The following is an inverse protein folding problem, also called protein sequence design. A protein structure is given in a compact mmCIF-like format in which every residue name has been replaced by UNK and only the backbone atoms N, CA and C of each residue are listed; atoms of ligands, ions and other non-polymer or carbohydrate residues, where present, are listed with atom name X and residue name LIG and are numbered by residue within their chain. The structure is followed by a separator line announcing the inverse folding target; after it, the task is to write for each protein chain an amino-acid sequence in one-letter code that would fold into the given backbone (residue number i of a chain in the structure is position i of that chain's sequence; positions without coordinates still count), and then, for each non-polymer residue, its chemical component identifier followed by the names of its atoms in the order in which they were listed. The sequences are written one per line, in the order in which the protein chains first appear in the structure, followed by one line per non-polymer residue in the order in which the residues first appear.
data_IF_676348467522
#
_entry.id   IF_676348467522
#
_cell.length_a   1.000
_cell.length_b   1.000
_cell.length_c   1.000
_cell.angle_alpha   90.00
_cell.angle_beta   90.00
_cell.angle_gamma   90.00
#
_symmetry.space_group_name_H-M   'P 1'
#
loop_
_entity.id
_entity.type
_entity.pdbx_description
1 polymer ?
#
# COMPACT_ATOMS: atom_id res chain seq x y z
N UNK A 1 3.09 -14.58 8.68
CA UNK A 1 3.58 -13.68 8.47
C UNK A 1 2.65 -12.45 10.12
N UNK A 2 3.40 -11.90 10.43
CA UNK A 2 3.76 -11.59 11.84
C UNK A 2 2.25 -10.17 12.13
N UNK A 3 2.42 -9.79 10.88
CA UNK A 3 1.98 -7.93 10.36
C UNK A 3 2.42 -7.12 11.19
N UNK A 4 3.63 -7.31 11.78
CA UNK A 4 4.39 -6.34 12.52
C UNK A 4 5.07 -5.38 11.69
N UNK A 5 5.81 -4.09 12.12
CA UNK A 5 5.95 -3.35 11.33
C UNK A 5 7.59 -3.89 10.88
N UNK A 6 8.41 -3.91 9.61
CA UNK A 6 9.33 -4.56 9.20
C UNK A 6 10.45 -3.47 9.30
N UNK A 7 10.57 -2.22 9.28
CA UNK A 7 11.30 -1.35 9.74
C UNK A 7 10.57 -0.31 10.40
N UNK A 8 11.72 0.24 11.30
CA UNK A 8 11.78 1.16 12.81
C UNK A 8 11.79 2.67 11.91
N UNK A 9 11.72 2.91 10.48
CA UNK A 9 11.57 4.03 9.78
C UNK A 9 10.11 4.18 9.00
N UNK A 10 9.59 5.22 8.79
CA UNK A 10 8.54 5.08 7.79
C UNK A 10 9.03 4.90 6.45
N UNK A 11 8.20 3.73 5.84
CA UNK A 11 7.82 2.72 5.03
C UNK A 11 6.82 3.18 3.64
N UNK A 12 6.84 4.58 3.42
CA UNK A 12 4.94 4.58 2.46
C UNK A 12 5.52 3.93 1.35
N UNK A 13 4.14 3.29 0.57
CA UNK A 13 4.55 3.48 -0.49
C UNK A 13 5.14 2.59 -1.12
N UNK A 14 5.08 0.75 -0.19
CA UNK A 14 6.28 -0.01 0.38
C UNK A 14 6.14 -0.89 -1.03
N UNK A 15 7.40 -0.56 -1.77
CA UNK A 15 7.25 -1.51 -2.98
C UNK A 15 8.23 -2.67 -2.49
N UNK A 16 8.07 -4.30 -2.87
CA UNK A 16 8.86 -4.86 -2.65
C UNK A 16 9.37 -6.10 -3.53
N UNK A 17 10.13 -6.45 -4.30
CA UNK A 17 10.61 -7.54 -4.94
C UNK A 17 11.39 -8.85 -4.50
N UNK A 18 11.29 -10.06 -5.08
CA UNK A 18 12.18 -10.99 -5.03
C UNK A 18 13.24 -11.38 -5.58
N UNK A 19 14.41 -11.82 -5.27
CA UNK A 19 15.45 -11.96 -6.32
C UNK A 19 16.87 -12.20 -5.68
N UNK A 20 17.10 -13.42 -6.74
CA UNK A 20 18.61 -13.09 -6.00
C UNK A 20 18.64 -13.92 -4.86
N UNK A 21 17.27 -15.11 -4.40
CA UNK A 21 17.26 -15.48 -3.01
C UNK A 21 17.34 -14.15 -1.46
N UNK A 22 17.13 -13.22 -1.87
CA UNK A 22 17.12 -11.40 -1.31
C UNK A 22 15.23 -11.08 -1.44
N UNK A 23 15.25 -10.08 -0.65
CA UNK A 23 14.38 -9.55 -0.72
C UNK A 23 14.93 -8.08 -1.17
N UNK A 24 14.09 -7.08 -1.87
CA UNK A 24 14.40 -5.80 -2.29
C UNK A 24 13.13 -4.68 -2.18
N UNK A 25 13.47 -3.42 -1.26
CA UNK A 25 12.10 -2.63 -0.73
C UNK A 25 12.61 -1.67 -1.56
N UNK A 26 11.56 -0.78 -1.87
CA UNK A 26 11.43 0.52 -2.46
C UNK A 26 10.30 1.24 -1.64
N UNK A 27 10.28 2.38 -1.24
CA UNK A 27 9.63 3.47 -0.56
C UNK A 27 9.43 4.60 -0.94
N UNK A 28 8.49 5.39 -0.59
CA UNK A 28 8.78 6.74 -0.59
C UNK A 28 9.11 7.48 0.07
N UNK A 29 10.68 7.94 -0.19
CA UNK A 29 11.72 9.07 0.56
C UNK A 29 11.37 10.40 0.62
N UNK A 30 10.92 10.75 -0.69
CA UNK A 30 10.58 12.49 -0.66
C UNK A 30 11.58 12.93 -1.59
N UNK A 31 12.71 12.51 -1.62
CA UNK A 31 13.72 13.80 -1.86
C UNK A 31 14.71 12.91 -2.51
N UNK A 32 14.93 11.27 -2.45
CA UNK A 32 15.54 10.30 -3.32
C UNK A 32 14.84 9.21 -3.72
N UNK A 33 15.22 8.16 -4.19
CA UNK A 33 15.17 6.74 -4.74
C UNK A 33 16.25 5.95 -4.01
N UNK A 34 15.54 5.10 -2.88
CA UNK A 34 16.40 3.91 -2.47
C UNK A 34 16.28 2.78 -2.72
N UNK A 35 17.05 1.84 -2.29
CA UNK A 35 17.05 0.28 -2.30
C UNK A 35 17.24 0.05 -1.53
N UNK A 36 16.40 -0.94 -0.80
CA UNK A 36 16.93 -1.67 0.85
C UNK A 36 17.11 -2.88 0.59
N UNK A 37 18.14 -4.24 0.65
CA UNK A 37 18.20 -5.22 0.72
C UNK A 37 18.17 -6.68 1.94
N UNK A 38 17.15 -6.82 1.91
CA UNK A 38 17.44 -8.24 3.44
C UNK A 38 17.08 -9.54 2.95
N UNK A 39 17.76 -10.34 3.68
CA UNK A 39 17.22 -11.91 3.53
C UNK A 39 16.29 -12.01 3.89
N UNK A 40 15.18 -11.08 4.69
CA UNK A 40 13.37 -11.80 5.52
C UNK A 40 13.03 -10.28 4.85
N UNK A 41 11.72 -10.80 4.27
CA UNK A 41 10.74 -9.75 3.94
C UNK A 41 10.37 -9.67 5.05
N UNK A 42 10.01 -9.64 6.37
CA UNK A 42 9.70 -9.59 8.09
C UNK A 42 10.65 -8.20 8.43
N UNK A 43 12.22 -7.67 8.20
CA UNK A 43 13.63 -7.70 8.94
C UNK A 43 14.28 -6.77 7.88
N UNK A 44 14.18 -5.58 7.91
CA UNK A 44 14.99 -4.44 7.05
C UNK A 44 15.27 -3.60 8.41
N UNK A 45 15.49 -3.84 9.22
CA UNK A 45 16.21 -3.40 10.60
C UNK A 45 17.76 -3.05 10.36
N UNK A 46 18.06 -4.23 9.92
CA UNK A 46 19.50 -4.38 9.43
C UNK A 46 20.44 -4.48 7.79
N UNK A 47 19.06 -4.11 7.56
CA UNK A 47 19.56 -4.18 6.12
C UNK A 47 20.29 -3.59 5.50
N UNK A 48 20.55 -3.76 4.34
CA UNK A 48 21.91 -3.33 3.36
C UNK A 48 21.53 -2.42 2.48
N UNK A 49 21.38 -1.07 1.91
CA UNK A 49 20.83 0.55 1.56
C UNK A 49 21.61 0.88 0.74
N UNK A 50 21.81 0.95 -0.52
CA UNK A 50 21.69 2.62 -1.41
C UNK A 50 20.55 3.49 -1.90
N UNK A 51 21.70 4.27 -2.45
CA UNK A 51 20.48 5.88 -2.87
C UNK A 51 21.23 5.33 -4.45
N UNK A 52 19.75 4.83 -5.31
CA UNK A 52 19.73 4.61 -6.51
C UNK A 52 19.81 5.75 -7.68
N UNK A 53 18.94 7.07 -6.90
CA UNK A 53 19.17 8.03 -7.69
C UNK A 53 18.84 9.06 -6.36
N UNK A 54 19.65 10.61 -6.67
CA UNK A 54 19.11 11.63 -6.18
C UNK A 54 19.19 12.67 -6.98
N UNK A 55 18.11 13.53 -7.32
CA UNK A 55 18.09 14.98 -8.35
C UNK A 55 19.26 15.73 -6.98
N UNK A 56 20.24 16.57 -8.41
CA UNK A 56 21.14 17.55 -7.73
C UNK A 56 20.73 18.46 -6.47
N UNK A 57 21.16 18.30 -5.74
CA UNK A 57 21.00 19.44 -4.24
C UNK A 57 20.68 20.82 -4.51
N UNK A 58 21.59 21.74 -5.50
CA UNK A 58 21.67 23.02 -5.85
C UNK A 58 20.37 23.44 -6.43
N UNK A 59 19.92 22.73 -7.33
CA UNK A 59 18.89 23.02 -8.51
C UNK A 59 18.01 21.53 -9.27
N UNK A 60 17.56 21.01 -7.88
CA UNK A 60 16.51 19.90 -8.43
C UNK A 60 15.85 20.07 -9.04
N UNK A 61 15.69 19.88 -10.41
CA UNK A 61 14.70 19.88 -11.41
C UNK A 61 13.36 18.98 -11.28
N UNK A 62 13.11 18.72 -10.25
CA UNK A 62 12.58 17.26 -9.66
C UNK A 62 12.15 17.45 -8.08
N UNK A 63 10.80 17.23 -7.97
CA UNK A 63 10.58 17.55 -6.09
C UNK A 63 9.21 16.18 -6.30
N UNK A 64 9.34 15.85 -4.58
CA UNK A 64 7.99 15.45 -4.32
C UNK A 64 8.15 14.06 -4.94
N UNK A 65 9.15 13.50 -4.50
CA UNK A 65 9.79 11.79 -5.30
C UNK A 65 8.36 10.69 -4.45
N UNK A 66 7.66 10.15 -5.21
CA UNK A 66 7.06 9.56 -4.74
C UNK A 66 7.44 7.81 -5.47
N UNK A 67 6.44 6.91 -4.45
CA UNK A 67 6.19 5.28 -5.34
C UNK A 67 7.15 4.60 -5.97
N UNK A 68 8.17 4.80 -5.73
CA UNK A 68 9.31 4.50 -6.11
C UNK A 68 8.60 2.28 -6.42
N UNK A 69 9.11 1.84 -7.80
CA UNK A 69 8.71 0.53 -7.85
C UNK A 69 9.94 -0.31 -8.39
N UNK A 70 10.48 -1.34 -7.93
CA UNK A 70 11.74 -1.82 -8.88
C UNK A 70 11.34 -2.92 -9.32
N UNK A 71 11.52 -3.02 -10.69
CA UNK A 71 11.01 -3.85 -11.66
C UNK A 71 12.06 -4.67 -12.45
N UNK A 72 12.11 -6.00 -12.99
CA UNK A 72 12.79 -6.37 -13.95
C UNK A 72 12.14 -7.10 -14.92
N UNK A 73 12.81 -6.08 -16.26
CA UNK A 73 12.22 -6.06 -17.62
C UNK A 73 13.30 -6.24 -18.28
N UNK A 74 13.13 -7.01 -19.25
CA UNK A 74 14.04 -7.57 -20.86
C UNK A 74 15.47 -7.46 -20.47
N UNK A 75 15.59 -8.29 -18.93
CA UNK A 75 17.02 -8.35 -18.56
C UNK A 75 17.71 -7.33 -17.86
N UNK A 76 17.02 -6.46 -17.95
CA UNK A 76 17.57 -5.15 -17.06
C UNK A 76 16.40 -4.52 -15.72
N UNK A 77 17.23 -3.90 -14.35
CA UNK A 77 16.25 -3.51 -14.01
C UNK A 77 15.79 -1.95 -13.71
N UNK A 78 14.67 -1.39 -13.51
CA UNK A 78 13.83 -0.20 -13.64
C UNK A 78 13.40 -0.05 -12.51
N UNK A 79 13.16 1.72 -12.32
CA UNK A 79 12.49 2.11 -11.18
C UNK A 79 11.60 3.04 -12.14
N UNK A 80 10.14 2.88 -11.45
CA UNK A 80 9.21 3.42 -11.59
C UNK A 80 9.29 4.50 -10.46
N UNK A 81 8.94 5.65 -10.30
CA UNK A 81 8.17 6.66 -9.48
C UNK A 81 7.34 7.79 -10.17
N UNK A 82 7.26 8.92 -9.44
CA UNK A 82 6.73 10.14 -9.60
C UNK A 82 7.38 11.12 -8.74
N UNK A 83 7.12 12.12 -9.69
CA UNK A 83 7.62 13.44 -9.25
C UNK A 83 7.43 14.83 -10.08
N UNK A 84 7.10 15.56 -9.00
CA UNK A 84 7.09 17.14 -10.15
C UNK A 84 8.25 18.21 -9.58
N UNK A 85 7.76 18.98 -11.31
CA UNK A 85 8.68 20.33 -11.51
C UNK A 85 8.76 20.91 -9.87
N UNK A 86 9.85 21.37 -10.20
CA UNK A 86 9.65 22.62 -8.15
C UNK A 86 8.72 23.60 -8.73
N UNK A 87 8.64 24.71 -9.97
CA UNK A 87 7.95 25.41 -10.42
C UNK A 87 6.76 25.50 -10.10
N UNK A 88 6.38 24.39 -10.21
CA UNK A 88 4.65 24.26 -9.98
C UNK A 88 3.96 23.26 -9.41
N UNK A 89 5.15 21.99 -8.75
CA UNK A 89 4.66 21.50 -7.81
C UNK A 89 3.77 20.56 -8.04
N UNK A 90 2.56 19.75 -7.04
CA UNK A 90 1.76 18.66 -6.83
C UNK A 90 0.87 18.53 -8.53
N UNK A 91 0.71 19.63 -9.07
CA UNK A 91 -0.46 19.81 -10.33
C UNK A 91 0.94 19.54 -11.38
N UNK A 92 1.82 19.77 -11.60
CA UNK A 92 2.79 18.98 -12.68
C UNK A 92 3.37 17.03 -11.96
N UNK A 93 3.06 17.03 -10.91
CA UNK A 93 3.50 15.06 -11.16
C UNK A 93 3.04 14.58 -12.26
N UNK A 94 4.47 13.78 -12.69
CA UNK A 94 4.46 12.81 -13.68
C UNK A 94 5.64 11.44 -13.57
N UNK A 95 4.92 10.58 -13.63
CA UNK A 95 6.04 8.94 -13.99
C UNK A 95 7.25 9.29 -14.79
N UNK A 96 8.12 8.98 -13.35
CA UNK A 96 9.63 8.84 -13.98
C UNK A 96 10.52 7.23 -14.16
N UNK A 97 11.53 7.31 -15.06
CA UNK A 97 12.14 6.42 -15.07
C UNK A 97 13.68 6.58 -14.65
N UNK A 98 14.30 5.55 -13.84
CA UNK A 98 15.81 5.03 -14.01
C UNK A 98 15.49 3.42 -14.47
N UNK A 99 16.86 3.68 -14.79
CA UNK A 99 16.96 2.16 -15.51
C UNK A 99 18.70 1.60 -15.09
N UNK A 100 18.66 0.59 -14.67
CA UNK A 100 20.43 0.03 -14.29
C UNK A 100 20.87 -0.38 -15.35
N UNK A 101 22.29 -0.18 -15.18
CA UNK A 101 23.06 -0.94 -16.67
C UNK A 101 23.90 -1.80 -16.08
N UNK A 102 23.44 -2.80 -14.34
CA UNK A 102 23.81 -3.96 -13.75
C UNK A 102 22.95 -4.82 -13.38
N UNK A 103 23.10 -5.83 -13.23
CA UNK A 103 22.22 -7.11 -13.05
C UNK A 103 22.26 -7.15 -11.44
N UNK A 104 22.99 -6.87 -10.72
CA UNK A 104 22.37 -6.11 -9.39
C UNK A 104 21.97 -5.09 -9.19
N UNK A 105 20.83 -5.11 -8.55
CA UNK A 105 20.21 -3.53 -7.99
C UNK A 105 20.72 -3.13 -7.03
N UNK A 106 21.53 -3.64 -6.52
CA UNK A 106 22.41 -3.04 -5.25
C UNK A 106 23.68 -2.23 -5.75
N UNK A 107 23.87 -2.17 -7.16
CA UNK A 107 24.88 -1.49 -7.25
C UNK A 107 24.92 0.34 -7.72
N UNK A 108 24.85 1.22 -6.90
CA UNK A 108 24.50 2.36 -6.59
C UNK A 108 24.87 3.14 -8.25
N UNK A 109 25.65 3.06 -8.43
CA UNK A 109 26.37 3.79 -9.83
C UNK A 109 26.08 3.52 -10.77
N UNK A 110 25.06 2.43 -10.96
CA UNK A 110 24.98 1.43 -12.10
C UNK A 110 23.15 2.31 -12.65
N UNK A 111 22.86 2.86 -11.81
CA UNK A 111 21.40 3.59 -12.22
C UNK A 111 21.55 4.81 -12.97
N UNK A 112 21.05 4.75 -14.23
CA UNK A 112 20.86 6.07 -15.26
C UNK A 112 19.33 6.26 -14.93
N UNK A 113 19.46 7.91 -14.56
CA UNK A 113 17.90 8.64 -14.96
C UNK A 113 17.49 8.81 -16.19
N UNK A 114 16.36 8.69 -16.56
CA UNK A 114 15.66 8.58 -17.94
C UNK A 114 14.97 9.54 -18.73
N UNK A 115 14.20 10.38 -17.10
CA UNK A 115 13.47 11.56 -17.29
C UNK A 115 11.78 10.66 -17.46
N UNK A 116 11.04 12.04 -17.74
CA UNK A 116 9.76 10.90 -17.79
C UNK A 116 9.08 9.97 -18.88
N UNK A 117 8.30 9.46 -18.38
CA UNK A 117 7.75 8.04 -19.33
C UNK A 117 7.30 8.55 -21.12
N UNK A 118 7.84 8.43 -22.05
CA UNK A 118 7.81 8.57 -23.30
C UNK A 118 5.98 7.86 -23.28
N UNK A 119 5.55 9.05 -23.57
CA UNK A 119 3.92 8.69 -24.61
C UNK A 119 2.66 8.36 -23.50
N UNK A 120 3.23 8.98 -22.35
CA UNK A 120 1.88 9.03 -21.32
C UNK A 120 1.08 10.44 -21.82
N UNK A 121 0.27 10.78 -21.70
CA UNK A 121 -0.51 12.28 -22.06
C UNK A 121 -0.21 13.23 -21.26
N UNK A 122 -0.03 13.89 -21.30
CA UNK A 122 0.16 15.04 -20.45
C UNK A 122 -0.91 15.69 -19.79
N UNK A 123 -1.05 15.05 -17.79
CA UNK A 123 -1.87 15.09 -17.38
C UNK A 123 -0.76 14.75 -16.07
N UNK A 124 -1.17 15.28 -15.10
CA UNK A 124 -1.33 14.20 -13.63
C UNK A 124 -1.03 12.96 -13.35
N UNK A 125 -0.22 12.49 -13.23
CA UNK A 125 0.06 10.86 -13.11
C UNK A 125 0.98 10.26 -11.69
N UNK A 126 0.74 9.53 -10.87
CA UNK A 126 1.79 8.97 -10.23
C UNK A 126 1.56 7.32 -10.38
N UNK A 127 1.99 6.71 -9.60
CA UNK A 127 1.97 5.68 -8.81
C UNK A 127 1.98 4.20 -10.13
N UNK A 128 2.53 4.55 -10.58
CA UNK A 128 2.91 3.44 -12.19
C UNK A 128 3.19 2.33 -11.82
N UNK A 129 2.83 1.52 -11.88
CA UNK A 129 3.13 -0.02 -11.68
C UNK A 129 3.33 -0.85 -13.39
N UNK A 130 3.85 -1.60 -13.85
CA UNK A 130 4.36 -2.02 -14.80
C UNK A 130 3.93 -3.81 -14.89
N UNK A 131 3.53 -4.54 -15.61
CA UNK A 131 3.12 -6.20 -15.71
C UNK A 131 2.87 -6.67 -17.18
N UNK A 132 3.88 -7.69 -17.23
CA UNK A 132 3.39 -8.76 -18.36
C UNK A 132 2.16 -8.96 -18.28
N UNK A 133 1.20 -9.29 -19.09
CA UNK A 133 0.28 -10.22 -19.34
C UNK A 133 0.29 -10.92 -20.25
N UNK A 134 0.55 -12.47 -19.27
CA UNK A 134 0.77 -13.83 -20.72
C UNK A 134 0.01 -13.58 -21.77
N UNK A 135 -1.64 -13.33 -21.30
CA UNK A 135 -2.70 -14.30 -22.40
C UNK A 135 -2.55 -12.99 -23.69
N UNK A 136 -2.07 -11.69 -23.01
CA UNK A 136 -1.62 -10.58 -24.60
C UNK A 136 -0.46 -10.98 -25.48
N UNK A 137 1.02 -11.35 -24.46
CA UNK A 137 2.05 -11.33 -24.78
C UNK A 137 2.69 -9.77 -24.33
N UNK A 138 1.94 -9.12 -23.79
CA UNK A 138 2.19 -7.53 -24.29
C UNK A 138 2.38 -6.88 -22.49
N UNK A 139 3.39 -5.82 -22.55
CA UNK A 139 3.84 -4.98 -21.45
C UNK A 139 2.61 -4.01 -21.32
N UNK A 140 2.02 -3.95 -19.97
CA UNK A 140 0.98 -2.25 -19.67
C UNK A 140 1.65 -2.03 -18.65
N UNK A 141 1.56 -0.16 -18.49
CA UNK A 141 1.82 0.53 -17.46
C UNK A 141 0.38 0.29 -16.65
N UNK A 142 -0.47 0.33 -15.68
CA UNK A 142 -1.70 1.03 -14.66
C UNK A 142 -0.77 1.99 -13.35
N UNK A 143 -1.56 2.90 -13.90
CA UNK A 143 -1.37 4.55 -12.81
C UNK A 143 -2.32 4.99 -12.43
N UNK A 144 -2.13 5.83 -11.23
CA UNK A 144 -3.15 6.61 -10.88
C UNK A 144 -3.00 8.22 -11.59
N UNK A 145 -4.31 8.41 -12.31
CA UNK A 145 -4.15 9.51 -13.12
C UNK A 145 -5.69 10.81 -12.76
N UNK A 146 -5.20 12.20 -12.56
CA UNK A 146 -6.43 13.03 -12.76
C UNK A 146 -7.12 12.51 -14.10
N UNK A 147 -8.63 13.10 -13.81
CA UNK A 147 -9.35 12.56 -15.58
C UNK A 147 -8.68 13.53 -16.60
N UNK A 148 -8.66 12.95 -17.74
CA UNK A 148 -7.96 13.91 -18.67
C UNK A 148 -8.99 15.17 -18.99
N UNK A 149 -8.49 16.57 -19.16
CA UNK A 149 -8.56 17.87 -18.95
C UNK A 149 -8.96 17.92 -17.39
N UNK A 150 -9.24 17.92 -16.71
CA UNK A 150 -9.55 17.36 -15.28
C UNK A 150 -8.03 18.14 -14.33
N UNK A 151 -7.89 19.08 -13.61
CA UNK A 151 -7.08 19.87 -12.96
C UNK A 151 -7.55 20.43 -11.55
N UNK A 152 -8.62 19.97 -11.16
CA UNK A 152 -9.40 20.32 -10.03
C UNK A 152 -8.79 19.15 -8.32
N UNK A 153 -7.92 18.94 -8.40
CA UNK A 153 -7.22 17.58 -7.69
C UNK A 153 -8.83 17.28 -6.81
N UNK A 154 -9.59 16.47 -7.30
CA UNK A 154 -10.54 16.34 -6.82
C UNK A 154 -11.12 14.75 -7.15
N UNK A 155 -10.46 14.17 -8.40
CA UNK A 155 -10.84 12.92 -8.59
C UNK A 155 -9.32 12.32 -9.40
N UNK A 156 -9.06 11.24 -8.64
CA UNK A 156 -8.08 10.60 -9.15
C UNK A 156 -8.63 8.83 -9.58
N UNK A 157 -8.27 8.36 -10.76
CA UNK A 157 -8.81 7.36 -11.51
C UNK A 157 -7.61 6.50 -11.59
N UNK A 158 -7.83 4.97 -12.50
CA UNK A 158 -6.77 4.16 -12.44
C UNK A 158 -7.22 4.16 -14.50
N UNK A 159 -5.90 4.03 -15.04
CA UNK A 159 -5.68 4.25 -16.26
C UNK A 159 -4.72 2.94 -16.38
N UNK A 160 -5.18 2.90 -18.09
CA UNK A 160 -4.09 1.11 -18.14
C UNK A 160 -3.60 1.55 -19.83
N UNK A 161 -2.50 1.48 -20.44
CA UNK A 161 -1.75 1.39 -21.45
C UNK A 161 -0.68 0.49 -21.12
N UNK A 162 -0.73 0.44 -22.98
CA UNK A 162 0.40 -0.57 -23.25
C UNK A 162 1.54 -0.30 -24.11
N UNK A 163 2.70 -0.65 -23.21
CA UNK A 163 4.06 -0.62 -22.95
C UNK A 163 4.25 -1.05 -25.04
N UNK A 164 5.37 -0.32 -25.33
CA UNK A 164 6.21 -0.59 -26.63
C UNK A 164 7.33 -1.16 -25.96
N UNK A 165 8.13 -0.61 -25.31
CA UNK A 165 9.32 -1.09 -24.61
C UNK A 165 8.86 -0.40 -23.05
N UNK A 166 9.55 -0.43 -22.13
CA UNK A 166 9.39 -0.54 -20.46
C UNK A 166 9.72 1.08 -20.49
N UNK A 167 10.24 1.38 -21.19
CA UNK A 167 10.82 2.92 -21.25
C UNK A 167 9.28 4.16 -22.23
N UNK A 168 8.82 3.39 -23.12
CA UNK A 168 7.73 4.31 -23.68
C UNK A 168 6.51 3.38 -24.30
N UNK A 169 5.25 4.61 -24.20
CA UNK A 169 3.82 3.37 -23.62
C UNK A 169 3.18 4.22 -25.49
N UNK A 170 2.34 3.33 -25.52
CA UNK A 170 1.55 3.79 -26.40
C UNK A 170 0.26 4.64 -26.55
N UNK A 171 0.09 6.26 -26.51
CA UNK A 171 -1.08 6.90 -26.36
C UNK A 171 -2.56 6.43 -26.70
N UNK A 172 -1.98 5.87 -28.36
CA UNK A 172 -3.18 5.27 -28.76
C UNK A 172 -4.28 4.07 -27.95
N UNK A 173 -3.52 3.37 -26.89
CA UNK A 173 -4.03 2.38 -26.59
C UNK A 173 -4.72 2.63 -24.95
N UNK A 174 -4.68 4.29 -24.32
CA UNK A 174 -5.20 4.63 -23.21
C UNK A 174 -6.52 4.18 -23.33
N UNK A 175 -6.70 3.76 -21.66
CA UNK A 175 -8.06 3.71 -21.30
C UNK A 175 -7.80 3.72 -19.88
N UNK A 176 -9.29 4.07 -18.81
CA UNK A 176 -9.75 4.32 -18.03
C UNK A 176 -10.28 3.01 -17.46
N UNK A 177 -9.71 2.21 -16.52
CA UNK A 177 -10.01 0.81 -16.37
C UNK A 177 -10.80 1.27 -15.12
N UNK A 178 -10.92 2.33 -14.09
CA UNK A 178 -11.34 2.22 -12.51
C UNK A 178 -11.68 3.88 -12.59
N UNK A 179 -13.24 3.94 -12.26
CA UNK A 179 -13.02 5.61 -11.89
C UNK A 179 -13.64 5.36 -10.54
N UNK A 180 -13.25 6.02 -9.61
CA UNK A 180 -13.22 6.48 -7.73
C UNK A 180 -15.10 7.21 -8.00
N UNK A 181 -15.77 5.77 -7.52
CA UNK A 181 -17.18 6.25 -7.93
C UNK A 181 -17.98 5.49 -6.23
N UNK A 182 -17.43 4.93 -5.65
CA UNK A 182 -17.98 4.01 -4.80
C UNK A 182 -17.62 4.97 -3.48
N UNK A 183 -19.10 5.34 -2.65
CA UNK A 183 -19.08 6.52 -1.45
C UNK A 183 -17.98 5.58 -0.33
N UNK A 184 -17.26 4.40 -0.42
CA UNK A 184 -16.01 4.13 0.55
C UNK A 184 -14.74 4.75 -0.34
N UNK A 185 -14.75 4.56 -1.44
CA UNK A 185 -13.50 5.65 -2.49
C UNK A 185 -13.33 6.98 -2.14
N UNK A 186 -14.31 7.30 -1.75
CA UNK A 186 -14.38 9.03 -1.73
C UNK A 186 -13.79 9.66 0.35
N UNK A 187 -12.91 10.78 -0.21
CA UNK A 187 -12.44 11.24 1.17
C UNK A 187 -13.09 12.39 0.96
N UNK A 188 -13.22 13.08 2.30
CA UNK A 188 -13.73 14.61 2.66
C UNK A 188 -15.14 14.75 2.47
N UNK A 189 -15.88 14.01 2.97
CA UNK A 189 -17.53 14.07 2.78
C UNK A 189 -18.17 13.81 1.55
N UNK A 190 -17.09 12.78 0.55
CA UNK A 190 -17.39 12.49 -0.45
C UNK A 190 -16.94 13.67 -1.80
N UNK A 191 -16.29 14.19 -1.39
CA UNK A 191 -15.71 15.68 -2.42
C UNK A 191 -14.62 15.16 -3.44
N UNK A 192 -13.53 13.83 -2.49
CA UNK A 192 -12.27 13.46 -3.38
C UNK A 192 -12.22 12.38 -3.35
N UNK A 193 -12.95 11.72 -4.51
CA UNK A 193 -12.17 10.33 -5.22
C UNK A 193 -11.12 9.79 -5.80
N UNK A 194 -10.70 8.70 -4.69
CA UNK A 194 -9.33 8.48 -5.09
C UNK A 194 -9.70 6.81 -5.43
N UNK A 195 -8.72 6.31 -6.52
CA UNK A 195 -7.99 5.14 -7.06
C UNK A 195 -6.81 5.55 -7.19
N UNK A 196 -5.50 5.03 -6.66
CA UNK A 196 -4.36 5.38 -6.50
C UNK A 196 -3.65 3.70 -6.10
N UNK A 197 -2.42 3.59 -6.40
CA UNK A 197 -1.45 2.48 -6.28
C UNK A 197 -1.74 1.07 -6.25
N UNK A 198 -1.62 1.28 -7.92
CA UNK A 198 -2.20 -0.01 -8.26
C UNK A 198 -1.35 -1.17 -8.17
N UNK A 199 -1.21 -2.52 -8.51
CA UNK A 199 -0.51 -2.96 -8.41
C UNK A 199 -1.32 -4.57 -9.29
N UNK A 200 -0.85 -5.34 -10.23
CA UNK A 200 -1.22 -6.51 -10.54
C UNK A 200 -0.60 -7.37 -9.63
N UNK A 201 -2.12 -8.46 -9.42
CA UNK A 201 -1.99 -9.54 -9.29
C UNK A 201 -3.20 -10.72 -9.88
N UNK A 202 -1.33 -11.82 -10.52
CA UNK A 202 -2.42 -12.98 -11.02
C UNK A 202 -2.02 -14.42 -10.32
N UNK A 203 -3.10 -15.22 -9.32
CA UNK A 203 -2.99 -16.26 -8.82
C UNK A 203 -3.94 -16.88 -9.44
N UNK A 204 -2.78 -18.24 -10.16
CA UNK A 204 -3.38 -18.88 -10.81
C UNK A 204 -4.96 -19.69 -10.22
N UNK A 205 -5.97 -20.00 -11.59
CA UNK A 205 -7.18 -20.94 -10.93
C UNK A 205 -7.88 -19.23 -10.48
N UNK A 206 -7.18 -18.52 -9.95
CA UNK A 206 -8.26 -17.89 -9.15
C UNK A 206 -8.61 -16.52 -9.96
N UNK A 207 -7.82 -15.40 -8.87
CA UNK A 207 -8.08 -13.71 -9.59
C UNK A 207 -6.76 -12.90 -10.37
N UNK A 208 -7.10 -12.74 -11.33
CA UNK A 208 -6.11 -11.87 -12.00
C UNK A 208 -6.94 -10.39 -12.63
N UNK A 209 -6.05 -9.24 -11.63
CA UNK A 209 -6.37 -8.32 -11.64
C UNK A 209 -5.76 -6.79 -10.94
N UNK A 210 -6.13 -5.42 -10.94
CA UNK A 210 -5.44 -4.69 -10.29
C UNK A 210 -5.74 -4.76 -8.57
N UNK A 211 -4.83 -4.67 -7.71
CA UNK A 211 -5.44 -3.75 -6.59
C UNK A 211 -4.94 -2.88 -6.55
N UNK A 212 -5.75 -1.74 -6.10
CA UNK A 212 -5.37 -0.83 -5.90
C UNK A 212 -5.85 0.38 -4.54
N UNK A 213 -5.61 1.36 -4.09
CA UNK A 213 -5.91 1.73 -3.00
C UNK A 213 -6.85 2.86 -3.22
N UNK A 214 -7.79 2.90 -2.07
CA UNK A 214 -9.05 4.12 -1.97
C UNK A 214 -9.38 4.55 -0.86
N UNK A 215 -9.87 6.01 -1.24
CA UNK A 215 -10.09 7.07 -0.05
C UNK A 215 -8.93 7.76 0.17
N UNK A 216 -8.77 8.88 0.99
CA UNK A 216 -7.45 9.68 1.07
C UNK A 216 -6.04 9.14 1.68
N UNK A 217 -5.41 8.64 1.01
CA UNK A 217 -3.63 8.81 2.01
C UNK A 217 -3.45 9.22 3.01
N UNK A 218 -4.08 10.49 3.23
CA UNK A 218 -4.37 11.66 4.72
C UNK A 218 -5.21 11.40 5.60
N UNK A 219 -5.78 10.39 5.32
CA UNK A 219 -7.14 9.52 6.20
C UNK A 219 -6.73 8.00 7.00
N UNK A 220 -7.22 8.08 7.93
CA UNK A 220 -7.34 6.32 8.67
C UNK A 220 -8.01 5.73 7.70
N UNK A 221 -9.01 5.63 7.06
CA UNK A 221 -9.69 5.19 6.21
C UNK A 221 -9.19 4.85 4.91
N UNK A 222 -8.53 4.84 4.65
CA UNK A 222 -7.58 4.76 3.57
C UNK A 222 -7.69 3.12 3.52
N UNK A 223 -8.07 2.30 1.90
CA UNK A 223 -7.99 1.22 2.28
C UNK A 223 -7.65 0.47 0.67
N UNK A 224 -6.97 -0.94 1.07
CA UNK A 224 -7.42 -1.44 -0.46
C UNK A 224 -8.37 -2.45 -1.00
N UNK A 225 -8.32 -2.26 -2.18
CA UNK A 225 -9.69 -2.64 -3.35
C UNK A 225 -9.56 -3.04 -4.21
N UNK A 226 -10.47 -4.15 -5.21
CA UNK A 226 -9.75 -5.11 -6.36
C UNK A 226 -10.54 -4.65 -7.56
N UNK A 227 -9.77 -4.46 -8.47
CA UNK A 227 -10.80 -4.68 -10.32
C UNK A 227 -10.11 -5.58 -10.90
N UNK A 228 -10.97 -6.37 -11.04
CA UNK A 228 -10.22 -8.08 -11.73
C UNK A 228 -10.67 -7.48 -12.78
N UNK A 229 -9.74 -8.28 -13.68
CA UNK A 229 -9.77 -9.02 -15.37
C UNK A 229 -10.44 -10.08 -15.24
N UNK A 230 -11.84 -9.55 -16.14
CA UNK A 230 -12.95 -10.72 -16.40
C UNK A 230 -13.10 -10.71 -18.03
N UNK A 231 -12.63 -9.70 -18.67
CA UNK A 231 -12.61 -9.91 -19.99
C UNK A 231 -11.30 -10.46 -21.04
N UNK A 232 -11.40 -10.26 -22.04
CA UNK A 232 -10.34 -11.13 -22.90
C UNK A 232 -9.41 -9.98 -23.50
N UNK A 233 -9.78 -8.99 -23.58
CA UNK A 233 -9.03 -7.21 -23.89
C UNK A 233 -9.10 -6.80 -22.60
N UNK A 234 -7.68 -6.06 -21.74
CA UNK A 234 -7.91 -5.41 -20.92
C UNK A 234 -7.56 -4.06 -21.11
N UNK A 235 -7.29 -3.57 -22.50
CA UNK A 235 -8.05 -1.95 -23.11
C UNK A 235 -9.34 -1.94 -22.98
N UNK A 236 -10.27 -2.69 -22.53
CA UNK A 236 -11.31 -1.97 -22.74
C UNK A 236 -12.12 -2.13 -21.17
N UNK A 237 -12.27 -0.58 -20.95
CA UNK A 237 -13.53 -0.68 -19.48
C UNK A 237 -14.13 -1.82 -19.08
N UNK A 238 -15.04 -2.51 -20.26
CA UNK A 238 -16.02 -3.52 -19.95
C UNK A 238 -15.19 -4.92 -19.56
N UNK A 239 -13.72 -4.71 -19.67
CA UNK A 239 -13.13 -5.76 -19.45
C UNK A 239 -13.00 -6.08 -17.94
N UNK A 240 -13.01 -5.11 -17.18
CA UNK A 240 -12.75 -4.83 -15.92
C UNK A 240 -13.88 -4.90 -14.95
N UNK A 241 -14.25 -5.78 -13.95
CA UNK A 241 -15.38 -5.78 -12.48
C UNK A 241 -14.47 -5.37 -11.43
N UNK A 242 -15.16 -4.58 -11.25
CA UNK A 242 -15.04 -3.50 -9.65
C UNK A 242 -15.43 -4.37 -9.13
N UNK A 243 -14.82 -4.99 -7.57
CA UNK A 243 -15.33 -5.05 -6.70
C UNK A 243 -15.91 -4.13 -5.76
N UNK A 244 -17.66 -4.33 -5.04
CA UNK A 244 -18.33 -3.62 -4.36
C UNK A 244 -17.76 -3.36 -2.76
N UNK A 245 -16.99 -4.26 -2.35
CA UNK A 245 -16.19 -4.18 -1.28
C UNK A 245 -15.00 -4.14 -1.21
N UNK A 246 -14.18 -3.33 -0.25
CA UNK A 246 -12.46 -3.31 -0.38
C UNK A 246 -11.98 -4.67 0.22
N UNK A 247 -10.81 -4.99 -0.42
CA UNK A 247 -9.72 -5.96 0.28
C UNK A 247 -9.20 -6.02 1.90
N UNK A 248 -8.88 -4.83 2.24
CA UNK A 248 -7.80 -4.63 3.23
C UNK A 248 -8.44 -3.02 3.89
N UNK A 249 -9.16 -3.06 5.19
CA UNK A 249 -9.79 -2.27 5.85
C UNK A 249 -8.94 -1.89 7.49
N UNK A 250 -9.15 -0.63 7.80
CA UNK A 250 -8.45 -0.64 9.73
C UNK A 250 -9.93 -0.85 10.15
N UNK A 251 -10.02 -0.89 11.36
CA UNK A 251 -11.08 -0.99 12.57
C UNK A 251 -10.56 -0.32 13.57
N UNK A 252 -11.38 1.26 13.92
CA UNK A 252 -10.72 1.94 15.21
C UNK A 252 -10.82 1.38 16.37
N UNK A 253 -11.98 0.63 16.47
CA UNK A 253 -12.13 -0.07 17.70
C UNK A 253 -11.26 -1.43 18.01
N UNK A 254 -10.43 -1.81 17.16
CA UNK A 254 -9.49 -3.00 17.13
C UNK A 254 -8.10 -2.12 17.68
N UNK A 255 -8.10 -0.73 17.71
CA UNK A 255 -6.59 -0.47 17.81
C UNK A 255 -5.38 -0.29 16.68
N UNK A 256 -5.86 -0.77 15.28
CA UNK A 256 -4.92 -0.57 14.28
C UNK A 256 -4.49 -1.46 13.68
N UNK A 257 -3.19 -1.37 13.11
CA UNK A 257 -3.09 -0.47 12.50
C UNK A 257 -3.87 0.68 11.68
N UNK A 258 -4.12 2.09 10.89
CA UNK A 258 -4.90 2.44 10.66
C UNK A 258 -4.76 2.86 9.10
N UNK A 259 -5.63 3.22 8.00
CA UNK A 259 -5.52 3.52 6.41
C UNK A 259 -3.76 2.35 5.89
N UNK A 260 -4.57 1.05 6.09
CA UNK A 260 -3.70 0.26 4.95
C UNK A 260 -4.06 0.40 3.55
N UNK A 261 -2.80 1.13 2.90
CA UNK A 261 -2.96 1.23 1.31
C UNK A 261 -1.39 1.21 0.59
N UNK A 262 -1.72 1.32 -0.56
CA UNK A 262 -0.29 1.33 -1.45
C UNK A 262 0.37 -0.25 -1.27
N UNK A 263 0.52 -1.18 -1.92
CA UNK A 263 0.68 -2.32 -1.20
C UNK A 263 1.12 -3.08 -2.86
N UNK A 264 2.48 -3.57 -2.67
CA UNK A 264 2.98 -4.93 -3.47
C UNK A 264 2.82 -5.70 -2.66
N UNK A 265 2.57 -6.98 -3.98
CA UNK A 265 2.40 -8.86 -3.74
C UNK A 265 3.10 -9.28 -4.17
N UNK A 266 3.85 -10.32 -3.72
CA UNK A 266 4.54 -11.57 -3.81
C UNK A 266 3.87 -12.74 -3.69
N UNK A 267 4.09 -13.39 -4.57
CA UNK A 267 3.63 -15.03 -4.94
C UNK A 267 4.75 -15.74 -3.27
N UNK A 268 3.68 -16.62 -2.70
CA UNK A 268 4.32 -17.90 -1.57
C UNK A 268 5.24 -18.28 -2.20
N UNK A 269 6.55 -18.47 -1.72
CA UNK A 269 7.53 -19.57 -2.71
C UNK A 269 7.02 -21.16 -1.91
N UNK A 270 6.26 -20.92 -1.58
CA UNK A 270 5.38 -22.35 -0.89
C UNK A 270 4.52 -23.51 -1.79
N UNK A 271 3.91 -22.53 -3.23
CA UNK A 271 2.90 -23.05 -3.93
C UNK A 271 1.78 -23.41 -3.00
N UNK A 272 1.12 -22.47 -1.99
CA UNK A 272 0.04 -23.03 -1.26
C UNK A 272 -0.87 -21.82 -1.55
N UNK A 273 -0.76 -21.80 -3.04
CA UNK A 273 -1.88 -20.73 -3.55
C UNK A 273 -2.07 -19.24 -2.71
N UNK A 274 -0.85 -18.66 -1.88
CA UNK A 274 -1.19 -17.35 -1.24
C UNK A 274 -0.40 -16.30 -2.00
N UNK A 275 -0.81 -14.96 -1.36
CA UNK A 275 -0.17 -13.98 -1.77
C UNK A 275 0.76 -13.28 -0.44
N UNK A 276 1.72 -12.68 -0.35
CA UNK A 276 2.05 -11.78 0.47
C UNK A 276 2.04 -10.52 0.04
N UNK A 277 1.06 -9.72 1.05
CA UNK A 277 0.85 -8.30 0.60
C UNK A 277 1.70 -7.54 1.84
N UNK A 278 2.64 -6.66 1.01
CA UNK A 278 3.77 -5.52 1.36
C UNK A 278 2.91 -4.43 1.25
N UNK A 279 2.25 -3.84 2.16
CA UNK A 279 1.61 -2.44 2.27
C UNK A 279 1.91 -1.46 3.37
N UNK A 280 1.63 0.02 3.63
CA UNK A 280 1.85 0.70 4.50
C UNK A 280 0.59 1.08 5.53
N UNK A 281 0.31 1.33 6.96
CA UNK A 281 -0.49 1.99 7.58
C UNK A 281 0.18 2.38 8.43
N UNK A 282 -0.58 3.62 9.24
CA UNK A 282 -0.50 4.67 10.55
C UNK A 282 -0.52 3.39 11.78
N UNK A 283 0.20 3.84 12.91
CA UNK A 283 0.23 3.10 14.47
C UNK A 283 -0.73 3.77 14.53
N UNK A 284 -1.37 4.90 14.56
CA UNK A 284 -1.94 5.74 15.58
C UNK A 284 -3.14 6.04 14.63
N UNK A 285 -4.12 6.59 15.16
CA UNK A 285 -5.41 7.06 13.70
C UNK A 285 -5.09 8.90 14.33
N UNK A 286 -5.64 9.00 12.97
CA UNK A 286 -5.30 10.53 12.26
C UNK A 286 -3.86 11.13 12.35
N UNK A 287 -3.03 10.27 12.16
CA UNK A 287 -1.31 10.63 11.86
C UNK A 287 -1.60 10.96 10.37
N UNK A 288 -2.08 11.12 9.59
CA UNK A 288 -2.24 11.43 8.45
C UNK A 288 -1.41 10.61 7.08
N UNK A 289 -0.22 11.45 6.47
CA UNK A 289 1.00 10.90 6.03
C UNK A 289 2.06 10.66 6.70
N UNK A 290 2.23 10.66 8.32
CA UNK A 290 2.89 10.47 8.80
C UNK A 290 2.99 9.24 9.57
N UNK A 291 3.94 8.43 9.90
CA UNK A 291 4.14 7.04 10.75
C UNK A 291 3.85 6.38 9.82
N UNK A 292 4.44 6.38 8.52
CA UNK A 292 3.74 5.48 7.97
C UNK A 292 4.35 4.02 7.43
N UNK A 293 4.01 2.58 7.95
CA UNK A 293 5.16 1.59 8.30
C UNK A 293 4.36 0.81 7.73
N UNK A 294 5.73 0.18 6.85
CA UNK A 294 5.32 -1.13 5.81
C UNK A 294 5.59 -2.50 6.89
N UNK A 295 4.29 -3.14 6.36
CA UNK A 295 3.96 -4.60 7.66
C UNK A 295 3.67 -5.27 6.00
N UNK A 296 3.67 -7.09 6.36
CA UNK A 296 3.24 -8.01 5.66
C UNK A 296 1.84 -9.03 6.38
N UNK A 297 1.36 -9.02 5.11
CA UNK A 297 -0.02 -10.12 5.65
C UNK A 297 0.09 -10.77 4.53
N UNK A 298 -0.70 -11.92 4.80
CA UNK A 298 -1.13 -12.89 3.57
C UNK A 298 -2.25 -13.17 3.39
N UNK A 299 -2.62 -13.39 2.06
CA UNK A 299 -4.12 -13.34 1.71
C UNK A 299 -3.61 -15.09 0.57
N UNK A 300 -5.19 -15.77 1.13
CA UNK A 300 -5.66 -16.70 0.09
C UNK A 300 -6.19 -16.55 -0.76
N UNK A 301 -6.49 -17.12 -1.78
CA UNK A 301 -7.62 -17.28 -3.26
C UNK A 301 -9.11 -16.96 -2.47
N UNK A 302 -9.30 -17.07 -1.38
CA UNK A 302 -10.36 -17.01 -0.61
C UNK A 302 -10.95 -15.34 -0.66
N UNK A 303 -9.81 -14.37 -0.34
CA UNK A 303 -10.27 -13.17 -0.14
C UNK A 303 -10.20 -12.09 -1.06
N UNK A 304 -9.78 -12.82 -2.16
CA UNK A 304 -10.52 -12.17 -3.32
C UNK A 304 -11.17 -12.37 -4.52
N UNK A 305 -12.44 -13.37 -3.52
CA UNK A 305 -13.65 -13.88 -4.38
C UNK A 305 -14.58 -12.31 -3.88
N UNK A 306 -15.23 -12.05 -5.37
CA UNK A 306 -16.39 -11.15 -5.43
C UNK A 306 -17.18 -10.93 -4.30
N UNK A 307 -17.21 -11.39 -3.38
CA UNK A 307 -18.40 -11.75 -2.33
C UNK A 307 -17.60 -11.89 -1.15
N UNK A 308 -16.73 -11.91 -0.96
CA UNK A 308 -15.29 -11.92 0.48
C UNK A 308 -15.59 -10.44 1.18
N UNK A 309 -15.82 -10.85 2.03
CA UNK A 309 -15.65 -9.58 3.38
C UNK A 309 -14.59 -8.89 2.93
N UNK A 310 -14.55 -7.74 3.68
CA UNK A 310 -12.75 -6.98 4.02
C UNK A 310 -12.44 -7.54 5.21
N UNK A 311 -11.04 -7.94 4.58
CA UNK A 311 -10.54 -7.97 5.57
C UNK A 311 -9.46 -6.73 6.67
N UNK A 312 -9.81 -7.21 7.96
CA UNK A 312 -9.71 -5.74 8.66
C UNK A 312 -8.26 -6.36 9.37
N UNK A 313 -6.68 -5.26 9.19
CA UNK A 313 -5.94 -5.05 8.87
C UNK A 313 -5.39 -5.62 11.04
N UNK A 314 -6.06 -5.39 11.76
CA UNK A 314 -5.67 -5.63 12.94
C UNK A 314 -6.33 -6.97 13.47
N UNK A 315 -6.83 -7.35 12.70
CA UNK A 315 -7.66 -8.72 13.06
C UNK A 315 -6.76 -9.81 12.88
N UNK A 316 -5.93 -9.88 11.40
CA UNK A 316 -4.80 -10.53 11.45
C UNK A 316 -3.45 -10.77 12.24
N UNK A 317 -3.16 -10.14 13.28
CA UNK A 317 -2.50 -9.89 14.29
C UNK A 317 -2.88 -10.77 15.41
N UNK A 318 -4.18 -11.46 15.16
CA UNK A 318 -4.56 -12.55 15.89
C UNK A 318 -5.01 -13.75 16.06
N UNK A 319 -4.85 -13.78 14.34
CA UNK A 319 -5.13 -15.72 13.89
C UNK A 319 -6.75 -15.75 13.89
N UNK A 320 -7.33 -14.77 13.92
CA UNK A 320 -9.03 -14.89 14.38
C UNK A 320 -9.88 -14.81 13.15
N UNK A 321 -8.80 -14.67 11.82
CA UNK A 321 -9.89 -14.40 10.67
C UNK A 321 -9.02 -15.77 9.78
N UNK A 322 -10.10 -16.71 9.77
CA UNK A 322 -10.05 -17.73 9.11
C UNK A 322 -10.87 -18.06 7.75
N UNK A 323 -10.95 -17.03 7.29
CA UNK A 323 -11.70 -16.99 5.40
C UNK A 323 -12.59 -17.09 5.93
N UNK A 324 -14.00 -16.48 6.23
CA UNK A 324 -15.58 -16.09 5.82
C UNK A 324 -16.42 -17.93 6.38
N UNK A 325 -16.20 -18.48 7.23
CA UNK A 325 -16.85 -19.65 7.39
C UNK A 325 -17.14 -19.07 9.41
N UNK A 326 -18.32 -19.34 9.73
CA UNK A 326 -18.76 -18.72 11.28
C UNK A 326 -18.85 -20.20 11.58
N UNK A 327 -18.28 -20.55 12.29
CA UNK A 327 -18.20 -21.31 12.85
C UNK A 327 -19.54 -22.04 13.77
N UNK A 328 -20.52 -21.80 13.88
CA UNK A 328 -21.74 -22.49 14.35
C UNK A 328 -21.07 -23.73 15.32
N UNK A 329 -21.52 -23.02 16.41
CA UNK A 329 -20.92 -24.65 17.70
C UNK A 329 -22.12 -25.21 17.18
N UNK A 330 -21.95 -26.62 16.76
CA UNK A 330 -23.01 -27.68 17.17
C UNK A 330 -21.86 -29.32 17.75
N UNK A 331 -22.76 -29.25 19.04
CA UNK A 331 -22.03 -30.94 19.16
C UNK A 331 -21.30 -31.02 19.81
N UNK A 332 -21.59 -31.50 21.12
CA UNK A 332 -20.81 -31.95 22.58
C UNK A 332 -21.86 -32.30 23.33
N UNK A 333 -22.61 -33.74 23.12
CA UNK A 333 -23.55 -33.99 24.05
C UNK A 333 -22.79 -34.69 24.78
N UNK A 334 -22.96 -34.73 26.51
CA UNK A 334 -22.60 -35.70 27.68
C UNK A 334 -21.87 -35.49 28.48
N UNK A 335 -21.99 -35.09 29.57
CA UNK A 335 -21.27 -35.53 30.94
C UNK A 335 -21.73 -35.02 31.91
N UNK A 336 -22.91 -35.77 32.72
CA UNK A 336 -23.68 -35.47 33.69
C UNK A 336 -22.54 -35.48 35.09
N UNK A 337 -22.53 -34.51 35.87
CA UNK A 337 -22.49 -34.89 37.38
C UNK A 337 -22.53 -33.30 37.81
N UNK A 338 -23.91 -33.34 39.16
CA UNK A 338 -24.36 -32.66 39.83
C UNK A 338 -24.50 -33.10 41.31
N UNK A 339 -24.35 -32.31 41.87
CA UNK A 339 -24.14 -31.16 42.75
C UNK A 339 -23.65 -31.56 44.51
N UNK A 340 -22.79 -30.30 44.78
CA UNK A 340 -22.88 -29.97 46.51
C UNK A 340 -22.55 -28.60 46.39
N UNK A 341 -23.40 -27.99 47.58
CA UNK A 341 -23.39 -26.31 47.85
C UNK A 341 -22.12 -26.62 48.80
N UNK A 342 -21.88 -25.27 48.65
CA UNK A 342 -21.14 -24.59 49.72
C UNK A 342 -20.92 -22.75 49.82
N UNK A 343 -22.15 -22.48 50.33
CA UNK A 343 -21.77 -20.88 50.15
C UNK A 343 -21.50 -20.36 51.75
N UNK A 344 -20.52 -19.54 51.62
CA UNK A 344 -20.23 -18.93 52.86
C UNK A 344 -19.08 -17.42 52.45
N UNK A 345 -19.93 -16.22 53.25
CA UNK A 345 -19.36 -14.72 53.41
C UNK A 345 -18.92 -14.09 54.32
N UNK A 346 -18.40 -13.17 53.64
CA UNK A 346 -18.36 -12.01 55.01
C UNK A 346 -16.57 -12.56 55.30
N UNK A 347 -15.96 -11.37 55.69
CA UNK A 347 -15.68 -10.43 56.09
C UNK A 347 -14.33 -9.03 55.64
N UNK A 348 -14.36 -8.19 55.73
CA UNK A 348 -13.58 -6.42 55.78
C UNK A 348 -12.02 -6.92 56.21
N UNK A 349 -10.97 -6.27 56.22
CA UNK A 349 -10.15 -5.16 56.67
C UNK A 349 -9.74 -3.95 55.45
N UNK A 350 -10.21 -2.66 56.41
CA UNK A 350 -9.50 -1.39 55.79
C UNK A 350 -7.99 -1.28 56.29
N UNK A 351 -7.24 -0.84 56.17
CA UNK A 351 -6.44 -0.28 56.39
C UNK A 351 -6.41 1.01 55.50
N UNK A 352 -6.17 2.37 56.23
CA UNK A 352 -6.41 3.84 55.55
C UNK A 352 -4.60 4.40 56.28
N UNK A 353 -3.98 5.06 54.94
CA UNK A 353 -3.07 5.20 55.64
C UNK A 353 -3.30 6.65 54.33
N UNK A 354 -2.97 8.00 55.70
CA UNK A 354 -3.66 9.49 54.80
C UNK A 354 -2.12 10.00 54.46
N UNK A 355 -2.43 10.82 53.58
CA UNK A 355 -2.05 11.99 52.84
C UNK A 355 -0.71 12.73 53.26
N UNK A 356 0.04 13.33 51.90
CA UNK A 356 -0.13 14.88 52.58
C UNK A 356 0.61 15.32 50.82
N UNK A 357 -0.53 16.25 51.00
CA UNK A 357 -0.20 17.08 49.37
C UNK A 357 0.34 18.14 49.80
N UNK A 358 1.60 18.41 48.88
CA UNK A 358 2.10 19.61 49.11
C UNK A 358 3.09 20.02 47.85
N UNK A 359 3.41 20.57 46.23
CA UNK A 359 3.08 21.76 46.36
C UNK A 359 2.51 21.58 44.24
N UNK A 360 1.09 22.72 44.61
CA UNK A 360 0.83 23.62 42.94
C UNK A 360 1.37 22.60 41.56
N UNK A 361 0.18 22.70 41.16
CA UNK A 361 -0.82 23.39 40.37
C UNK A 361 -0.08 24.12 39.34
N UNK A 362 -0.09 24.32 38.00
CA UNK A 362 -1.10 24.06 37.13
C UNK A 362 -1.31 25.44 36.34
N UNK A 363 -1.49 25.22 35.13
CA UNK A 363 -2.50 26.06 33.96
C UNK A 363 -1.55 26.61 33.15
N UNK A 364 -1.50 26.51 31.21
CA UNK A 364 -2.10 27.27 30.61
C UNK A 364 -0.72 28.42 30.19
N UNK A 365 -0.20 27.77 29.04
CA UNK A 365 -0.35 28.47 27.58
C UNK A 365 0.48 30.01 27.68
N UNK A 366 1.53 30.65 27.37
CA UNK A 366 1.58 31.38 25.95
C UNK A 366 3.00 31.80 25.42
N UNK A 367 3.45 31.79 24.02
CA UNK A 367 4.39 32.21 23.32
C UNK A 367 5.78 31.70 23.35
N UNK A 368 6.69 31.36 22.91
CA UNK A 368 7.68 32.42 21.69
C UNK A 368 7.84 31.81 20.60
N UNK A 369 7.31 32.78 19.54
CA UNK A 369 8.16 32.77 17.88
C UNK A 369 9.47 33.05 18.61
N UNK A 370 10.54 32.89 17.63
CA UNK A 370 11.32 33.70 17.12
C UNK A 370 13.04 33.16 17.24
N UNK A 371 13.62 33.13 16.28
CA UNK A 371 15.36 32.90 16.27
C UNK A 371 15.17 31.02 16.78
N UNK A 372 15.70 30.55 15.52
CA UNK A 372 16.88 30.50 14.01
C UNK A 372 16.72 29.32 13.74
#
# INVERSE_FOLDING_TARGET
MSNQTIADTDTPDPWMVAAHNRFYLTFTCGDRVEIWMSHSMENFRNCKKIIAWKPPPATPWVVDLWAPELHYLNGRWYIYFCGAHPEVGNACHRTLLLRSQSQDPMEAGAWEFLGQMKGLPDHWNIDATVFFLPRTQKLYCCYSGWPLGDNSDRQQDLFLIELETPEVARPETLTCISRAELPWERADGGTHGVNEGPTFVSMPGGFEGIIYSANGSWTSDYRLALLQLVGDDPLKESSWRKRPTPLLVSDRAKGGPFGPGHASFLPSPYGDGRVYCIYHATEHWGEGWNNRKARVLSFGLEHFHPQAQPMCCALSISGLWSGGVSVSNVGGVAGNRSPQQGAQQIQHSREQGATLIDKLGGKLWSKLRDFS
#
